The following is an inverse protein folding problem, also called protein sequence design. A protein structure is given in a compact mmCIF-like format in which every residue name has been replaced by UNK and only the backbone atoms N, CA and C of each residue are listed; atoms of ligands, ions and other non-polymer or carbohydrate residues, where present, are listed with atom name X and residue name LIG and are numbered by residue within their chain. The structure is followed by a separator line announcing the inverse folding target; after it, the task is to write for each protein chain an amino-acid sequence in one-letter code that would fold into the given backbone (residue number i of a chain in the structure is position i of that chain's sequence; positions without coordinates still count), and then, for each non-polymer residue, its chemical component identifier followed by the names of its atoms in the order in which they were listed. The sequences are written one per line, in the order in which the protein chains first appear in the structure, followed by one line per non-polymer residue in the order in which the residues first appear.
data_IF_858775924740
#
_entry.id   IF_858775924740
#
_cell.length_a   1.000
_cell.length_b   1.000
_cell.length_c   1.000
_cell.angle_alpha   90.00
_cell.angle_beta   90.00
_cell.angle_gamma   90.00
#
_symmetry.space_group_name_H-M   'P 1'
#
loop_
_entity.id
_entity.type
_entity.pdbx_description
1 polymer ?
#
# COMPACT_ATOMS: atom_id res chain seq x y z
N UNK A 1 21.91 -31.02 -3.59
CA UNK A 1 20.92 -30.47 -3.07
C UNK A 1 20.88 -28.87 -3.09
N UNK A 2 20.39 -28.29 -4.51
CA UNK A 2 21.28 -26.77 -4.54
C UNK A 2 19.95 -25.79 -3.90
N UNK A 3 20.28 -25.05 -3.09
CA UNK A 3 19.84 -24.40 -2.33
C UNK A 3 18.67 -23.40 -3.38
N UNK A 4 17.26 -24.06 -3.54
CA UNK A 4 15.82 -22.92 -3.81
C UNK A 4 16.07 -21.53 -3.54
N UNK A 5 16.88 -21.28 -3.39
CA UNK A 5 17.14 -19.43 -2.99
C UNK A 5 17.16 -18.28 -4.05
N UNK A 6 17.46 -19.07 -5.41
CA UNK A 6 17.80 -18.37 -6.62
C UNK A 6 16.95 -18.08 -7.59
N UNK A 7 15.75 -18.54 -7.21
CA UNK A 7 14.35 -18.40 -8.27
C UNK A 7 13.47 -17.11 -8.08
N UNK A 8 14.07 -15.94 -7.51
CA UNK A 8 13.06 -14.76 -7.26
C UNK A 8 15.09 -13.96 -7.64
N UNK A 9 14.33 -13.73 -8.91
CA UNK A 9 15.78 -12.74 -9.25
C UNK A 9 15.55 -11.12 -8.72
N UNK A 10 16.64 -10.63 -8.42
CA UNK A 10 16.40 -9.20 -7.54
C UNK A 10 14.88 -8.30 -8.02
N UNK A 11 14.80 -8.62 -9.56
CA UNK A 11 13.76 -7.96 -10.31
C UNK A 11 12.18 -8.28 -9.70
N UNK A 12 12.24 -9.28 -8.89
CA UNK A 12 11.25 -10.12 -8.73
C UNK A 12 11.04 -9.74 -7.36
N UNK A 13 11.54 -9.56 -6.34
CA UNK A 13 11.85 -8.69 -5.13
C UNK A 13 11.96 -7.26 -5.39
N UNK A 14 12.03 -6.34 -6.06
CA UNK A 14 11.81 -5.00 -5.86
C UNK A 14 10.15 -5.06 -6.62
N UNK A 15 9.56 -5.97 -7.51
CA UNK A 15 8.51 -5.28 -8.29
C UNK A 15 7.66 -6.11 -6.94
N UNK A 16 7.57 -7.09 -6.27
CA UNK A 16 6.55 -7.25 -4.96
C UNK A 16 6.80 -5.98 -3.85
N UNK A 17 7.83 -5.80 -3.89
CA UNK A 17 7.91 -4.55 -2.71
C UNK A 17 7.32 -3.48 -3.74
N UNK A 18 7.36 -3.13 -4.96
CA UNK A 18 6.72 -1.48 -5.25
C UNK A 18 5.46 -2.23 -5.88
N UNK A 19 4.68 -3.23 -5.94
CA UNK A 19 3.26 -3.49 -5.55
C UNK A 19 2.66 -3.43 -4.03
N UNK A 20 3.56 -4.37 -2.96
CA UNK A 20 3.13 -4.23 -2.19
C UNK A 20 2.98 -2.32 -1.18
N UNK A 21 3.71 -1.44 -1.54
CA UNK A 21 4.06 -0.09 -1.48
C UNK A 21 3.05 0.82 -2.11
N UNK A 22 3.00 0.49 -3.38
CA UNK A 22 1.90 1.50 -4.07
C UNK A 22 0.30 0.95 -4.09
N UNK A 23 0.41 -0.42 -4.13
CA UNK A 23 -1.29 -0.53 -4.26
C UNK A 23 -1.29 -1.72 -2.77
N UNK A 24 -1.70 -0.86 -1.89
CA UNK A 24 -2.35 -1.74 -0.59
C UNK A 24 -3.64 -1.68 -0.75
N UNK A 25 -4.20 -3.45 -0.25
CA UNK A 25 -3.46 -4.59 0.36
C UNK A 25 -2.85 -5.45 -0.33
N UNK A 26 -2.49 -5.38 -1.66
CA UNK A 26 -2.35 -6.12 -2.70
C UNK A 26 -0.49 -7.22 -2.22
N UNK A 27 -0.11 -6.53 -1.45
CA UNK A 27 1.12 -6.81 -0.85
C UNK A 27 1.01 -8.40 0.09
N UNK A 28 -0.20 -8.11 0.86
CA UNK A 28 -0.62 -9.40 1.63
C UNK A 28 -0.81 -10.85 0.59
N UNK A 29 -1.09 -11.21 -0.36
CA UNK A 29 -1.71 -12.56 -1.03
C UNK A 29 0.53 -12.91 -1.23
N UNK A 30 1.35 -12.12 -1.32
CA UNK A 30 2.35 -12.62 -1.77
C UNK A 30 2.95 -12.73 0.10
N UNK A 31 2.64 -11.65 0.63
CA UNK A 31 3.18 -12.06 2.24
C UNK A 31 2.30 -13.51 2.69
N UNK A 32 1.20 -14.23 2.49
CA UNK A 32 1.14 -15.27 3.09
C UNK A 32 1.33 -16.79 2.16
N UNK A 33 2.01 -16.19 0.88
CA UNK A 33 2.54 -17.87 0.03
C UNK A 33 4.56 -17.47 0.50
N UNK A 34 5.14 -16.34 1.30
CA UNK A 34 6.42 -16.67 1.68
C UNK A 34 5.88 -17.10 3.25
N UNK A 35 5.20 -16.83 3.88
CA UNK A 35 5.47 -16.53 5.05
C UNK A 35 4.90 -18.38 5.35
N UNK A 36 4.18 -18.86 4.95
CA UNK A 36 3.95 -20.12 4.68
C UNK A 36 5.00 -21.39 4.01
N UNK A 37 5.85 -20.39 3.50
CA UNK A 37 7.08 -21.30 2.96
C UNK A 37 7.78 -22.11 4.22
N UNK A 38 8.40 -23.13 4.20
CA UNK A 38 9.19 -24.08 5.18
C UNK A 38 10.24 -22.87 5.45
N UNK A 39 10.95 -22.67 4.38
CA UNK A 39 12.35 -22.05 4.67
C UNK A 39 12.19 -20.47 5.47
N UNK A 40 13.35 -20.37 6.36
CA UNK A 40 13.34 -19.46 7.22
C UNK A 40 13.85 -17.99 6.50
N UNK A 41 14.35 -17.92 5.32
CA UNK A 41 14.78 -16.55 4.60
C UNK A 41 13.60 -16.22 4.04
N UNK A 42 12.62 -17.08 3.16
CA UNK A 42 11.36 -16.71 2.93
C UNK A 42 9.89 -16.46 3.88
N UNK A 43 10.31 -16.71 5.04
CA UNK A 43 9.35 -16.15 6.27
C UNK A 43 9.94 -14.79 6.15
N UNK A 44 11.07 -14.28 6.64
CA UNK A 44 11.53 -12.50 6.74
C UNK A 44 11.32 -12.32 5.34
N UNK A 45 10.77 -12.89 4.48
CA UNK A 45 11.00 -11.58 3.15
C UNK A 45 9.41 -11.62 3.52
N UNK A 46 8.38 -12.85 3.66
CA UNK A 46 7.02 -12.19 3.74
C UNK A 46 6.75 -11.41 5.24
N UNK A 47 7.58 -11.52 5.82
CA UNK A 47 7.19 -10.42 7.27
C UNK A 47 7.60 -8.81 6.71
N UNK A 48 9.04 -8.69 5.95
CA UNK A 48 9.34 -7.28 5.08
C UNK A 48 8.08 -6.74 4.67
N UNK A 49 7.45 -7.74 3.93
CA UNK A 49 6.45 -7.56 3.08
C UNK A 49 4.64 -6.63 3.48
N UNK A 50 4.52 -7.82 4.48
CA UNK A 50 3.73 -7.20 5.63
C UNK A 50 3.68 -5.68 5.96
N UNK A 51 4.78 -5.30 6.72
CA UNK A 51 5.48 -4.14 7.33
C UNK A 51 5.39 -3.43 6.46
N UNK A 52 5.94 -3.16 5.15
CA UNK A 52 5.71 -2.47 3.75
C UNK A 52 4.39 -2.09 3.91
N UNK A 53 3.23 -3.16 3.66
CA UNK A 53 1.92 -2.77 3.17
C UNK A 53 1.43 -2.36 4.16
N UNK A 54 1.44 -2.18 5.52
CA UNK A 54 0.95 -1.75 6.51
C UNK A 54 1.51 0.01 6.95
N UNK A 55 2.59 0.04 6.48
CA UNK A 55 2.93 1.83 6.40
C UNK A 55 2.32 2.41 5.12
N UNK A 56 2.35 1.77 4.10
CA UNK A 56 1.52 2.44 3.03
C UNK A 56 0.07 2.65 3.14
N UNK A 57 -0.50 2.06 3.80
CA UNK A 57 -1.68 1.83 4.36
C UNK A 57 -2.02 2.94 5.23
N UNK A 58 -0.97 3.00 5.80
CA UNK A 58 -1.54 4.37 6.93
C UNK A 58 -0.89 5.26 6.35
N UNK A 59 0.03 5.61 5.28
CA UNK A 59 0.57 6.92 4.63
C UNK A 59 -0.50 6.94 3.56
N UNK A 60 -1.26 6.05 3.04
CA UNK A 60 -2.49 6.71 2.29
C UNK A 60 -3.65 7.08 2.63
N UNK A 61 -3.97 6.37 4.40
CA UNK A 61 -5.13 6.98 4.77
C UNK A 61 -5.05 8.52 5.15
N UNK A 62 -3.75 8.78 5.50
CA UNK A 62 -3.41 10.33 5.67
C UNK A 62 -3.55 11.11 4.65
N UNK A 63 -2.56 10.36 3.33
CA UNK A 63 -3.00 11.59 2.33
C UNK A 63 -4.31 11.41 1.61
N UNK A 64 -5.50 10.67 1.64
CA UNK A 64 -6.54 10.43 1.33
C UNK A 64 -7.92 11.25 2.38
N UNK A 65 -7.56 11.62 3.21
CA UNK A 65 -7.97 12.58 4.59
C UNK A 65 -7.84 13.71 3.69
N UNK A 66 -6.62 14.36 3.62
CA UNK A 66 -6.05 15.62 3.31
C UNK A 66 -6.56 15.60 2.02
N UNK A 67 -6.31 14.91 1.15
CA UNK A 67 -7.16 15.26 -0.37
C UNK A 67 -8.95 15.36 0.17
N UNK A 68 -9.38 14.52 0.82
CA UNK A 68 -10.89 14.72 1.67
C UNK A 68 -11.60 16.14 1.75
N UNK A 69 -10.29 16.24 2.91
CA UNK A 69 -10.87 18.22 3.30
C UNK A 69 -10.32 18.91 2.62
N UNK A 70 -9.64 18.65 1.56
CA UNK A 70 -9.54 20.40 0.22
C UNK A 70 -11.03 20.36 0.03
N UNK A 71 -11.02 18.18 -1.11
CA UNK A 71 -12.47 18.81 -1.58
C UNK A 71 -13.74 18.92 -0.78
N UNK A 72 -13.80 18.82 0.32
CA UNK A 72 -14.71 19.31 1.10
C UNK A 72 -14.77 20.89 1.30
N UNK A 73 -13.54 21.26 1.37
CA UNK A 73 -13.66 22.70 1.48
C UNK A 73 -14.14 23.98 0.26
N UNK A 74 -13.16 23.06 -0.91
CA UNK A 74 -14.17 23.71 -2.25
C UNK A 74 -15.55 23.48 -2.74
N UNK A 75 -15.80 22.42 -2.27
CA UNK A 75 -17.57 22.16 -2.17
C UNK A 75 -17.99 23.38 -0.83
N UNK A 76 -17.80 23.54 -0.28
CA UNK A 76 -18.59 24.23 0.98
C UNK A 76 -18.28 25.81 0.77
N UNK A 77 -17.09 25.76 -0.15
CA UNK A 77 -17.18 27.74 -0.44
C UNK A 77 -17.99 27.48 -1.68
N UNK A 78 -18.20 26.89 -2.51
CA UNK A 78 -18.41 27.05 -3.96
C UNK A 78 -20.37 27.66 -3.09
N UNK A 79 -20.74 26.20 -2.10
CA UNK A 79 -22.15 26.31 -2.02
C UNK A 79 -22.42 27.50 -1.27
N UNK A 80 -21.51 28.11 -0.56
CA UNK A 80 -21.63 29.16 0.54
C UNK A 80 -22.14 30.41 -0.83
N UNK A 81 -20.98 30.61 -1.87
CA UNK A 81 -21.40 31.77 -2.83
C UNK A 81 -22.96 31.81 -3.49
N UNK A 82 -23.35 30.87 -3.77
CA UNK A 82 -25.00 30.40 -4.40
C UNK A 82 -25.73 30.56 -3.17
N UNK A 83 -25.61 30.86 -1.90
CA UNK A 83 -26.08 31.18 -0.96
C UNK A 83 -26.46 32.90 -0.94
N UNK A 84 -24.86 33.06 -1.11
CA UNK A 84 -24.77 34.90 -1.06
C UNK A 84 -25.56 35.27 -1.90
N UNK A 85 -25.51 35.05 -3.48
CA UNK A 85 -26.17 34.96 -4.40
C UNK A 85 -27.43 34.85 -4.18
N UNK A 86 -28.03 34.50 -3.59
CA UNK A 86 -29.78 34.65 -3.19
C UNK A 86 -30.18 32.90 -3.91
N UNK A 87 -29.31 31.87 -4.83
CA UNK A 87 -30.24 30.85 -4.88
C UNK A 87 -29.63 29.37 -3.71
#
# INVERSE_FOLDING_TARGET
MELQLLSTSLKKQIFMYLISFLLPPFGLGWAFKYIKNGDQKAKKIGWVIVAVTVISLAVNIVLFKSAMAEFYSVISNNSQMYRDLGY
#
